data_IF_203788067817
#
_entry.id   IF_203788067817
#
_cell.length_a   1.000
_cell.length_b   1.000
_cell.length_c   1.000
_cell.angle_alpha   90.00
_cell.angle_beta   90.00
_cell.angle_gamma   90.00
#
_symmetry.space_group_name_H-M   'P 1'
#
loop_
_entity.id
_entity.type
_entity.pdbx_description
1 polymer ?
#
# COMPACT_ATOMS: atom_id res chain seq x y z
N UNK A 1 30.76 -2.75 -6.89
CA UNK A 1 29.50 -2.12 -6.67
C UNK A 1 28.16 -2.98 -5.62
N UNK A 2 28.17 -2.08 -4.93
CA UNK A 2 27.02 -3.14 -4.06
C UNK A 2 26.04 -1.56 -3.48
N UNK A 3 24.42 -2.23 -3.23
CA UNK A 3 23.61 -1.20 -3.47
C UNK A 3 23.53 -1.72 -1.78
N UNK A 4 23.67 -1.32 -0.57
CA UNK A 4 23.31 -1.26 0.78
C UNK A 4 22.57 0.04 1.57
N UNK A 5 21.70 -0.41 2.94
CA UNK A 5 21.02 0.77 3.59
C UNK A 5 22.12 2.31 3.57
N UNK A 6 21.47 3.34 3.47
CA UNK A 6 22.45 4.75 3.89
C UNK A 6 21.77 4.49 5.24
N UNK A 7 23.45 4.56 6.31
CA UNK A 7 23.59 4.64 7.89
C UNK A 7 24.71 5.70 8.17
N UNK A 8 24.34 6.22 9.33
CA UNK A 8 25.13 7.98 9.69
C UNK A 8 26.60 7.53 9.77
N UNK A 9 26.85 7.11 9.81
CA UNK A 9 28.26 6.19 9.03
C UNK A 9 28.60 6.81 7.69
N UNK A 10 27.61 6.74 6.76
CA UNK A 10 28.05 7.04 5.30
C UNK A 10 27.58 8.60 5.31
N UNK A 11 27.00 9.05 6.39
CA UNK A 11 27.03 10.30 6.34
C UNK A 11 27.79 11.22 5.65
N UNK A 12 29.44 11.47 6.38
CA UNK A 12 30.00 12.41 5.74
C UNK A 12 30.40 11.86 4.18
N UNK A 13 30.35 11.36 3.81
CA UNK A 13 30.73 10.83 2.15
C UNK A 13 29.53 11.21 1.18
N UNK A 14 28.10 11.07 1.76
CA UNK A 14 26.49 11.31 1.47
C UNK A 14 26.53 13.24 0.97
N UNK A 15 27.13 14.11 2.08
CA UNK A 15 27.08 14.83 2.19
C UNK A 15 28.12 15.77 1.36
N UNK A 16 29.43 15.26 1.00
CA UNK A 16 30.08 15.93 -0.36
C UNK A 16 29.80 15.47 -1.41
N UNK A 17 28.81 14.07 -1.46
CA UNK A 17 27.63 14.47 -2.86
C UNK A 17 27.08 14.68 -3.17
N UNK A 18 26.31 15.17 -1.83
CA UNK A 18 25.62 16.27 -1.93
C UNK A 18 25.80 17.64 -2.10
N UNK A 19 26.96 18.20 -1.55
CA UNK A 19 27.50 19.45 -2.16
C UNK A 19 27.81 19.59 -3.33
N UNK A 20 28.39 18.40 -4.22
CA UNK A 20 28.39 18.48 -5.73
C UNK A 20 27.40 19.00 -6.53
N UNK A 21 26.23 18.22 -5.78
CA UNK A 21 25.04 18.22 -6.75
C UNK A 21 24.76 19.87 -6.10
N UNK A 22 24.60 20.14 -5.26
CA UNK A 22 24.01 21.79 -4.55
C UNK A 22 24.95 22.91 -5.98
N UNK A 23 25.96 22.53 -6.17
CA UNK A 23 27.20 23.05 -6.86
C UNK A 23 26.78 23.19 -8.40
N UNK A 24 25.91 22.31 -8.95
CA UNK A 24 25.54 22.22 -10.10
C UNK A 24 24.83 23.66 -10.37
N UNK A 25 23.44 23.92 -9.60
CA UNK A 25 22.48 24.79 -9.65
C UNK A 25 21.47 24.47 -10.17
N UNK A 26 21.35 22.96 -10.27
CA UNK A 26 20.27 22.71 -11.28
C UNK A 26 19.66 20.95 -10.68
N UNK A 27 20.13 21.06 -9.57
CA UNK A 27 19.88 19.47 -8.75
C UNK A 27 18.90 19.73 -7.85
N UNK A 28 19.30 20.98 -6.88
CA UNK A 28 17.94 21.15 -5.72
C UNK A 28 17.94 22.62 -5.90
N UNK A 29 16.66 22.88 -4.93
CA UNK A 29 16.77 24.57 -3.95
C UNK A 29 17.62 24.17 -3.24
N UNK A 30 17.51 23.54 -2.45
CA UNK A 30 18.39 23.85 -1.21
C UNK A 30 19.98 24.23 -1.55
N UNK A 31 20.23 24.90 -0.86
CA UNK A 31 21.71 25.94 -0.93
C UNK A 31 22.86 25.47 -0.13
N UNK A 32 22.67 25.16 0.91
CA UNK A 32 23.45 24.09 1.98
C UNK A 32 23.27 22.83 2.32
N UNK A 33 24.57 22.21 2.78
CA UNK A 33 24.33 20.69 3.53
C UNK A 33 24.02 21.01 4.52
N UNK A 34 22.77 20.16 5.05
CA UNK A 34 22.33 20.10 6.40
C UNK A 34 22.99 18.90 7.36
N UNK A 35 23.12 18.77 8.65
CA UNK A 35 23.84 18.04 9.60
C UNK A 35 22.73 16.34 9.57
N UNK A 36 23.40 15.47 9.93
CA UNK A 36 22.87 14.23 10.16
C UNK A 36 21.40 14.41 10.76
N UNK A 37 21.10 15.19 11.55
CA UNK A 37 20.02 14.71 12.27
C UNK A 37 18.90 15.35 11.58
N UNK A 38 19.07 16.74 11.36
CA UNK A 38 18.20 17.10 10.24
C UNK A 38 17.74 16.60 8.63
N UNK A 39 18.91 15.62 8.46
CA UNK A 39 18.76 14.81 6.91
C UNK A 39 18.26 13.74 7.62
N UNK A 40 18.11 13.19 8.70
CA UNK A 40 17.52 11.69 8.98
C UNK A 40 16.30 11.70 9.03
N UNK A 41 15.72 12.72 9.60
CA UNK A 41 14.50 13.40 9.97
C UNK A 41 13.56 13.73 8.65
N UNK A 42 14.30 13.90 7.70
CA UNK A 42 13.57 14.40 6.21
C UNK A 42 13.35 12.99 5.42
N UNK A 43 14.14 11.98 5.36
CA UNK A 43 14.27 10.69 4.58
C UNK A 43 13.73 9.45 5.38
N UNK A 44 13.04 8.68 4.50
CA UNK A 44 12.45 7.57 5.50
C UNK A 44 13.78 6.41 5.29
N UNK A 45 14.24 5.99 6.86
CA UNK A 45 14.97 5.01 7.41
C UNK A 45 14.89 3.49 6.17
N UNK A 46 13.65 3.61 5.86
CA UNK A 46 13.99 1.87 5.45
C UNK A 46 13.62 2.52 3.35
N UNK A 47 13.70 3.57 3.21
CA UNK A 47 14.00 3.90 1.92
C UNK A 47 14.98 4.69 1.21
N UNK A 48 16.48 4.86 1.97
CA UNK A 48 17.48 5.21 1.86
C UNK A 48 18.74 4.13 1.44
N UNK A 49 19.61 4.74 0.32
CA UNK A 49 20.65 3.81 0.27
C UNK A 49 21.75 4.25 -0.08
N UNK A 50 23.02 3.48 -0.20
CA UNK A 50 24.24 3.82 -1.33
C UNK A 50 24.42 2.98 -2.09
N UNK A 51 25.46 3.75 -2.81
CA UNK A 51 26.48 2.60 -3.48
C UNK A 51 27.48 2.54 -2.92
N UNK A 52 28.53 1.54 -2.91
CA UNK A 52 29.59 1.20 -2.78
C UNK A 52 30.38 1.36 -3.75
N UNK A 53 31.75 1.09 -4.09
CA UNK A 53 32.47 1.08 -5.19
C UNK A 53 33.99 0.97 -4.37
N UNK A 54 34.29 -0.13 -4.56
CA UNK A 54 35.61 -0.31 -4.37
C UNK A 54 36.16 0.67 -2.81
N UNK A 55 35.26 0.39 -1.73
CA UNK A 55 34.73 0.89 -0.13
C UNK A 55 34.51 2.29 -0.03
N UNK A 56 34.29 3.06 -1.29
CA UNK A 56 34.13 4.38 -1.07
C UNK A 56 32.18 4.36 -1.60
N UNK A 57 31.54 6.03 -1.02
CA UNK A 57 30.00 5.77 -1.37
C UNK A 57 30.18 6.54 -2.94
N UNK A 58 29.64 6.23 -4.07
CA UNK A 58 29.69 6.89 -5.15
C UNK A 58 28.38 7.85 -5.32
N UNK A 59 27.05 6.90 -5.27
CA UNK A 59 26.11 7.63 -4.87
C UNK A 59 25.43 7.12 -3.75
N UNK A 60 23.70 8.03 -3.55
CA UNK A 60 22.95 7.66 -2.65
C UNK A 60 21.60 7.92 -3.33
N UNK A 61 20.36 7.54 -2.90
CA UNK A 61 19.48 7.87 -2.83
C UNK A 61 18.50 7.62 -1.42
N UNK A 62 17.36 8.30 -1.21
CA UNK A 62 16.43 8.47 -0.15
C UNK A 62 14.79 8.91 -0.97
N UNK A 63 13.78 8.38 0.09
CA UNK A 63 12.12 8.72 -0.39
C UNK A 63 11.93 9.29 1.10
N UNK A 64 10.98 10.39 0.77
CA UNK A 64 10.53 11.56 1.60
C UNK A 64 8.93 11.39 1.35
N UNK A 65 8.07 11.43 2.74
CA UNK A 65 6.70 11.80 2.13
C UNK A 65 6.25 12.79 1.67
N UNK A 66 5.43 12.77 0.67
CA UNK A 66 5.00 14.07 0.12
C UNK A 66 3.76 14.91 0.60
N UNK A 67 3.41 14.07 1.84
CA UNK A 67 1.94 14.74 2.58
C UNK A 67 2.13 14.51 3.71
N UNK A 68 1.77 14.73 4.81
CA UNK A 68 1.72 14.49 6.81
C UNK A 68 0.29 13.65 5.80
N UNK A 69 -0.45 13.96 5.50
CA UNK A 69 -2.19 13.27 5.28
C UNK A 69 -2.21 11.97 5.03
N UNK A 70 -2.64 10.98 5.80
CA UNK A 70 -2.62 9.80 5.61
C UNK A 70 -3.73 9.31 4.32
N UNK A 71 -4.18 10.03 3.76
CA UNK A 71 -4.67 9.96 2.29
C UNK A 71 -3.68 9.76 1.44
N UNK A 72 -2.16 9.98 1.44
CA UNK A 72 -1.22 9.87 0.90
C UNK A 72 -0.58 9.64 1.17
N UNK A 73 -0.22 8.31 2.17
CA UNK A 73 0.73 7.65 2.93
C UNK A 73 1.57 6.72 1.93
N UNK A 74 1.04 6.17 0.83
CA UNK A 74 1.59 5.39 0.16
C UNK A 74 2.21 6.64 -1.24
N UNK A 75 2.33 7.56 -1.14
CA UNK A 75 2.95 8.75 -2.27
C UNK A 75 4.11 9.21 -0.96
N UNK A 76 5.02 8.91 -2.23
CA UNK A 76 6.68 9.53 -1.90
C UNK A 76 7.39 10.14 -2.76
N UNK A 77 8.01 10.99 -2.83
CA UNK A 77 9.11 11.32 -3.58
C UNK A 77 10.63 11.10 -3.27
N UNK A 78 11.18 10.75 -4.37
CA UNK A 78 12.58 10.45 -4.85
C UNK A 78 13.62 11.22 -4.75
N UNK A 79 14.74 11.19 -3.84
CA UNK A 79 15.79 11.94 -4.08
C UNK A 79 17.29 10.96 -4.73
N UNK A 80 17.82 11.59 -5.89
CA UNK A 80 18.81 10.61 -6.12
C UNK A 80 20.00 11.84 -6.79
N UNK A 81 21.10 11.09 -5.89
CA UNK A 81 22.79 11.57 -6.28
C UNK A 81 24.16 11.23 -6.68
N UNK A 82 24.29 11.35 -7.86
CA UNK A 82 25.41 10.56 -7.88
C UNK A 82 27.48 11.69 -8.58
N UNK A 83 28.02 10.94 -7.38
CA UNK A 83 29.04 11.77 -7.44
C UNK A 83 29.49 12.25 -8.83
N UNK A 84 29.95 13.13 -9.14
CA UNK A 84 30.35 13.61 -10.08
C UNK A 84 31.30 13.26 -11.02
N UNK A 85 32.56 12.13 -10.45
CA UNK A 85 33.61 11.02 -11.02
C UNK A 85 33.13 9.46 -11.20
N UNK A 86 31.48 9.71 -11.57
CA UNK A 86 30.72 8.34 -11.12
C UNK A 86 29.57 8.15 -12.07
N UNK A 87 29.58 9.65 -13.15
CA UNK A 87 28.31 10.04 -13.51
C UNK A 87 28.79 8.72 -15.02
N UNK A 88 27.54 8.39 -15.68
CA UNK A 88 27.43 8.36 -17.23
C UNK A 88 27.59 6.54 -16.79
N UNK A 89 28.26 6.41 -16.07
CA UNK A 89 28.35 4.59 -15.75
C UNK A 89 26.87 4.03 -15.31
N UNK A 90 26.23 3.72 -15.28
CA UNK A 90 24.50 3.90 -15.30
C UNK A 90 24.24 3.11 -13.75
N UNK A 91 25.36 3.71 -12.71
CA UNK A 91 25.25 4.06 -11.28
C UNK A 91 23.54 4.27 -10.79
N UNK A 92 23.13 6.10 -11.78
CA UNK A 92 22.42 5.90 -11.27
C UNK A 92 20.57 5.48 -11.50
N UNK A 93 20.85 4.77 -12.89
CA UNK A 93 20.02 4.38 -12.93
C UNK A 93 19.49 2.34 -12.43
N UNK A 94 20.85 1.89 -11.91
CA UNK A 94 21.03 1.06 -10.91
C UNK A 94 20.41 1.16 -9.44
N UNK A 95 20.44 2.03 -9.26
CA UNK A 95 20.21 2.49 -7.97
C UNK A 95 18.62 3.22 -7.54
N UNK A 96 18.24 3.95 -8.78
CA UNK A 96 16.83 3.97 -8.88
C UNK A 96 16.10 3.06 -8.92
N UNK A 97 16.58 2.38 -9.77
CA UNK A 97 15.37 0.54 -10.27
C UNK A 97 15.35 0.03 -9.07
N UNK A 98 16.55 -0.13 -8.21
CA UNK A 98 16.46 -0.35 -6.60
C UNK A 98 15.49 0.35 -5.61
N UNK A 99 15.73 1.49 -5.95
CA UNK A 99 14.45 2.54 -4.99
C UNK A 99 13.18 2.09 -5.24
N UNK A 100 13.01 2.00 -6.79
CA UNK A 100 11.26 1.68 -7.07
C UNK A 100 11.12 0.28 -6.35
N UNK A 101 11.40 -1.13 -6.66
CA UNK A 101 11.42 -1.77 -6.07
C UNK A 101 11.10 -1.96 -4.63
N UNK A 102 12.06 -1.49 -3.96
CA UNK A 102 12.45 -1.36 -2.04
C UNK A 102 10.85 -0.21 -2.29
N UNK A 103 10.61 0.50 -2.87
CA UNK A 103 9.09 1.82 -2.62
C UNK A 103 7.64 0.43 -2.51
N UNK A 104 8.20 -0.53 -3.75
CA UNK A 104 6.77 -1.41 -4.07
C UNK A 104 6.62 -2.27 -2.61
N UNK A 105 8.21 -2.76 -2.58
CA UNK A 105 8.02 -3.72 -1.07
C UNK A 105 7.29 -3.35 -0.20
N UNK A 106 7.55 -1.92 -0.09
CA UNK A 106 7.11 -1.00 1.22
C UNK A 106 5.46 -0.54 1.26
N UNK A 107 4.84 -0.64 0.33
CA UNK A 107 3.74 -0.63 -0.25
C UNK A 107 3.57 1.29 -0.72
N UNK A 108 4.59 1.66 -1.36
CA UNK A 108 4.41 3.09 -1.57
C UNK A 108 3.89 2.62 -3.46
N UNK A 109 2.71 3.08 -3.39
CA UNK A 109 1.73 3.06 -5.05
C UNK A 109 1.97 4.14 -5.95
N UNK A 110 3.11 5.34 -5.70
CA UNK A 110 3.61 6.47 -6.06
C UNK A 110 4.92 7.12 -5.82
N UNK A 111 6.03 7.07 -6.63
CA UNK A 111 6.52 7.76 -6.23
C UNK A 111 6.92 8.73 -7.14
N UNK A 112 7.18 9.59 -6.79
CA UNK A 112 7.12 11.45 -7.33
C UNK A 112 8.87 11.73 -7.62
N UNK A 113 9.03 13.03 -8.36
CA UNK A 113 10.62 13.62 -8.72
C UNK A 113 9.92 14.77 -9.11
N UNK A 114 10.48 15.82 -8.36
CA UNK A 114 10.55 17.36 -9.04
C UNK A 114 12.07 17.84 -9.67
N UNK A 115 11.97 17.94 -10.84
CA UNK A 115 13.41 18.33 -11.49
C UNK A 115 13.58 19.27 -12.17
N UNK A 116 14.41 20.53 -12.38
CA UNK A 116 14.86 21.21 -13.37
C UNK A 116 14.53 21.18 -14.33
N UNK A 117 13.81 21.31 -15.22
CA UNK A 117 13.81 21.68 -16.79
C UNK A 117 15.45 21.46 -17.44
N UNK A 118 16.40 22.02 -17.04
CA UNK A 118 17.75 22.25 -17.60
C UNK A 118 18.12 20.30 -17.52
N UNK A 119 18.18 19.90 -15.93
CA UNK A 119 18.47 18.56 -16.04
C UNK A 119 18.11 17.44 -16.59
N UNK A 120 18.61 17.83 -18.13
CA UNK A 120 17.50 16.44 -19.19
C UNK A 120 18.37 15.01 -18.64
N UNK A 121 19.48 14.96 -18.13
CA UNK A 121 19.82 13.92 -17.94
C UNK A 121 19.23 13.00 -16.63
N UNK A 122 18.51 14.09 -15.51
CA UNK A 122 17.74 12.96 -14.76
C UNK A 122 16.65 12.67 -14.90
N UNK A 123 16.09 13.71 -16.24
CA UNK A 123 14.62 13.41 -16.66
C UNK A 123 14.45 12.14 -17.49
N UNK A 124 15.43 11.85 -18.37
CA UNK A 124 15.37 11.04 -19.36
C UNK A 124 15.62 9.84 -18.41
N UNK A 125 16.59 9.67 -17.25
CA UNK A 125 16.93 8.70 -16.03
C UNK A 125 15.23 8.18 -15.55
N UNK A 126 14.66 8.99 -15.34
CA UNK A 126 13.54 9.36 -14.87
C UNK A 126 12.24 8.22 -15.80
N UNK A 127 12.25 8.78 -16.80
CA UNK A 127 11.69 8.21 -17.94
C UNK A 127 11.87 7.07 -18.47
N UNK A 128 13.05 6.70 -18.30
CA UNK A 128 13.34 5.42 -18.91
C UNK A 128 13.11 4.25 -17.89
N UNK A 129 12.81 4.98 -16.48
CA UNK A 129 12.37 3.79 -15.26
C UNK A 129 10.56 3.71 -15.47
N UNK A 130 10.11 4.81 -16.36
CA UNK A 130 8.83 4.53 -15.84
C UNK A 130 8.23 5.36 -15.42
N UNK A 131 8.64 6.53 -15.28
CA UNK A 131 8.38 7.87 -14.95
C UNK A 131 7.44 8.59 -16.35
N UNK A 132 6.53 9.23 -16.09
CA UNK A 132 6.20 10.09 -16.59
C UNK A 132 5.81 11.21 -16.16
N UNK A 133 6.16 12.82 -17.53
CA UNK A 133 5.61 14.02 -16.62
C UNK A 133 3.87 14.43 -16.90
N UNK A 134 3.95 14.79 -15.51
CA UNK A 134 2.17 15.46 -15.20
C UNK A 134 2.41 17.07 -14.85
N UNK A 135 3.13 17.60 -15.23
CA UNK A 135 2.90 18.87 -15.76
C UNK A 135 4.98 19.80 -15.17
N UNK A 136 4.04 20.90 -15.58
CA UNK A 136 5.26 22.04 -15.11
C UNK A 136 4.99 23.23 -14.23
N UNK A 137 5.44 23.25 -13.07
CA UNK A 137 5.02 24.34 -12.05
C UNK A 137 6.26 25.72 -12.96
N UNK A 138 5.42 26.45 -13.38
CA UNK A 138 6.43 28.29 -13.70
C UNK A 138 6.61 28.67 -12.61
N UNK A 139 7.96 29.27 -12.87
CA UNK A 139 8.29 30.32 -11.92
C UNK A 139 8.20 29.84 -10.48
N UNK A 140 8.00 28.35 -10.06
CA UNK A 140 7.79 28.07 -8.63
C UNK A 140 8.50 28.24 -7.30
N UNK A 141 9.72 28.32 -8.10
CA UNK A 141 10.65 28.96 -6.57
C UNK A 141 12.21 30.11 -7.19
N UNK A 142 12.51 30.43 -6.14
CA UNK A 142 13.25 31.38 -6.50
C UNK A 142 14.90 30.70 -5.64
N UNK A 143 16.17 31.05 -6.89
CA UNK A 143 16.96 30.61 -5.97
C UNK A 143 18.43 31.28 -6.85
N UNK A 144 19.16 32.37 -5.62
CA UNK A 144 20.05 33.58 -5.88
C UNK A 144 19.57 34.24 -6.74
N UNK A 145 18.20 34.92 -6.47
CA UNK A 145 17.29 36.28 -7.17
C UNK A 145 16.63 35.74 -8.63
N UNK A 146 16.55 34.44 -9.34
CA UNK A 146 16.62 33.21 -10.31
C UNK A 146 14.98 33.07 -10.48
N UNK A 147 14.12 32.61 -10.51
CA UNK A 147 12.74 32.17 -10.93
C UNK A 147 13.37 30.82 -11.67
N UNK A 148 12.78 29.89 -11.20
CA UNK A 148 13.22 28.90 -11.65
C UNK A 148 11.64 27.36 -12.09
N UNK A 149 11.10 27.23 -12.99
CA UNK A 149 10.17 26.25 -13.46
C UNK A 149 10.99 25.24 -12.80
N UNK A 150 9.51 24.21 -12.64
CA UNK A 150 9.89 22.52 -12.08
C UNK A 150 9.56 21.61 -12.78
N UNK A 151 9.81 20.68 -13.37
CA UNK A 151 8.91 19.56 -14.30
C UNK A 151 8.77 18.37 -13.12
N UNK A 152 7.39 18.40 -12.94
CA UNK A 152 6.79 17.45 -12.42
C UNK A 152 7.03 15.87 -13.40
N UNK A 153 7.42 15.04 -12.21
CA UNK A 153 6.94 13.30 -12.51
C UNK A 153 6.74 13.12 -12.00
N UNK A 154 6.00 11.85 -11.65
CA UNK A 154 5.70 10.50 -11.16
C UNK A 154 5.64 9.01 -11.85
N UNK A 155 6.14 8.16 -10.99
CA UNK A 155 5.65 6.97 -11.54
C UNK A 155 4.32 5.97 -10.40
N UNK A 156 3.65 5.62 -11.04
CA UNK A 156 2.68 4.63 -10.41
C UNK A 156 2.72 3.31 -10.79
N UNK A 157 3.08 2.68 -9.26
CA UNK A 157 3.32 1.30 -9.83
C UNK A 157 1.99 0.51 -9.75
N UNK A 158 2.07 -0.56 -10.98
CA UNK A 158 1.23 -1.71 -11.26
C UNK A 158 0.93 -2.46 -10.21
N UNK A 159 1.88 -2.90 -9.13
CA UNK A 159 1.91 -3.86 -8.08
C UNK A 159 1.23 -3.77 -6.83
N UNK A 160 1.75 -2.38 -6.32
CA UNK A 160 1.45 -1.85 -5.67
C UNK A 160 -0.46 -1.90 -5.12
N UNK A 161 -1.27 -3.25 -4.39
CA UNK A 161 -2.98 -2.68 -4.44
C UNK A 161 -2.68 -1.58 -3.13
N UNK A 162 -3.25 -0.89 -3.68
CA UNK A 162 -3.59 0.61 -2.83
C UNK A 162 -5.00 0.41 -1.75
N UNK A 163 -6.21 -0.48 -1.87
CA UNK A 163 -6.87 -1.13 -1.36
C UNK A 163 -6.35 -2.50 -0.68
N UNK A 164 -6.88 -2.55 0.60
CA UNK A 164 -6.75 -3.73 1.54
C UNK A 164 -7.38 -5.00 0.64
N UNK A 165 -7.25 -6.32 0.85
CA UNK A 165 -7.92 -7.26 0.52
C UNK A 165 -8.25 -7.93 2.09
N UNK A 166 -9.60 -8.37 2.14
CA UNK A 166 -9.75 -9.01 3.58
C UNK A 166 -10.62 -9.43 2.92
N UNK A 167 -10.34 -10.77 3.69
CA UNK A 167 -10.95 -12.26 3.60
C UNK A 167 -12.16 -13.02 4.99
N UNK A 168 -13.62 -12.93 4.36
CA UNK A 168 -14.09 -13.53 5.58
C UNK A 168 -14.58 -14.84 5.04
N UNK A 169 -13.77 -15.98 6.17
CA UNK A 169 -13.68 -17.39 5.77
C UNK A 169 -15.13 -17.86 6.66
N UNK A 170 -16.11 -18.74 6.37
CA UNK A 170 -16.90 -19.60 7.24
C UNK A 170 -16.51 -21.01 6.56
N UNK A 171 -17.47 -22.00 7.33
CA UNK A 171 -17.65 -23.39 6.91
C UNK A 171 -18.00 -23.65 5.17
N UNK A 172 -19.17 -22.89 5.10
CA UNK A 172 -19.62 -23.88 3.79
C UNK A 172 -19.57 -22.24 2.88
N UNK A 173 -19.26 -20.94 3.36
CA UNK A 173 -19.75 -19.96 2.29
C UNK A 173 -20.91 -19.43 2.08
N UNK A 174 -21.88 -19.23 2.73
CA UNK A 174 -23.25 -19.98 2.55
C UNK A 174 -24.21 -18.92 3.18
N UNK A 175 -23.69 -18.30 4.65
CA UNK A 175 -24.90 -17.70 5.52
C UNK A 175 -23.78 -16.19 6.31
N UNK A 176 -22.94 -16.85 6.98
CA UNK A 176 -22.57 -15.61 8.34
C UNK A 176 -21.70 -15.20 7.19
N UNK A 177 -20.56 -15.49 6.56
CA UNK A 177 -19.61 -15.03 5.87
C UNK A 177 -20.42 -14.15 4.85
N UNK A 178 -21.53 -14.52 3.73
CA UNK A 178 -22.14 -13.82 2.79
C UNK A 178 -22.74 -12.58 3.46
N UNK A 179 -23.80 -12.95 4.67
CA UNK A 179 -24.01 -11.39 5.27
C UNK A 179 -22.59 -10.25 5.40
N UNK A 180 -21.56 -10.71 6.10
CA UNK A 180 -20.41 -9.90 6.65
C UNK A 180 -19.31 -9.42 5.14
N UNK A 181 -19.89 -10.17 4.05
CA UNK A 181 -19.48 -9.84 2.64
C UNK A 181 -20.45 -8.47 2.45
N UNK A 182 -21.60 -8.34 2.82
CA UNK A 182 -22.29 -7.91 2.02
C UNK A 182 -22.35 -6.40 3.10
N UNK A 183 -22.10 -6.40 4.14
CA UNK A 183 -22.04 -5.10 4.84
C UNK A 183 -20.37 -4.58 4.74
N UNK A 184 -19.62 -5.14 4.97
CA UNK A 184 -17.98 -4.76 4.53
C UNK A 184 -17.66 -3.97 3.30
N UNK A 185 -18.42 -4.72 2.53
CA UNK A 185 -18.42 -4.19 0.80
C UNK A 185 -18.71 -2.92 0.72
N UNK A 186 -20.66 -2.80 1.66
CA UNK A 186 -21.28 -1.47 1.45
C UNK A 186 -19.82 -0.71 2.11
N UNK A 187 -19.86 -0.73 3.44
CA UNK A 187 -18.88 0.13 4.68
C UNK A 187 -17.49 0.31 4.23
N UNK A 188 -16.68 -0.22 3.54
CA UNK A 188 -14.97 -0.45 2.96
C UNK A 188 -15.29 0.19 1.63
N UNK A 189 -16.16 0.76 0.97
CA UNK A 189 -16.78 1.61 -0.33
C UNK A 189 -15.11 2.38 -0.72
N UNK A 190 -14.38 1.93 -1.55
CA UNK A 190 -12.95 2.77 -1.93
C UNK A 190 -11.53 2.64 -0.90
N UNK A 191 -12.22 1.62 0.11
CA UNK A 191 -10.67 1.49 1.17
C UNK A 191 -10.20 0.04 0.98
N UNK A 192 -11.05 -0.91 0.99
CA UNK A 192 -10.85 -2.33 0.55
C UNK A 192 -11.72 -3.17 0.04
N UNK A 193 -10.90 -4.04 -0.72
CA UNK A 193 -11.65 -5.86 -1.64
C UNK A 193 -12.13 -6.06 -0.80
N UNK A 194 -13.24 -6.82 -0.60
CA UNK A 194 -13.94 -7.28 0.36
C UNK A 194 -14.26 -8.95 -0.77
N UNK A 195 -13.66 -10.10 0.04
CA UNK A 195 -13.87 -11.38 -0.28
C UNK A 195 -15.05 -12.49 0.94
N UNK A 196 -15.28 -13.47 0.43
CA UNK A 196 -15.84 -14.47 1.54
C UNK A 196 -15.30 -15.92 1.05
N UNK A 197 -15.22 -16.38 1.22
CA UNK A 197 -14.81 -17.88 1.05
C UNK A 197 -15.56 -18.84 2.18
N UNK A 198 -15.12 -20.57 1.74
CA UNK A 198 -15.51 -21.73 2.65
C UNK A 198 -14.54 -22.03 2.68
N UNK A 199 -14.26 -22.93 3.37
CA UNK A 199 -12.66 -24.42 3.55
C UNK A 199 -14.03 -25.32 3.32
N UNK A 200 -15.29 -25.10 2.66
CA UNK A 200 -16.44 -26.46 1.75
C UNK A 200 -17.50 -25.35 0.78
N UNK A 201 -18.25 -25.55 -0.26
CA UNK A 201 -19.12 -24.57 -0.70
C UNK A 201 -20.61 -25.68 -0.33
N UNK A 202 -21.51 -24.62 0.46
CA UNK A 202 -23.15 -25.35 0.51
C UNK A 202 -23.97 -24.41 -0.33
N UNK A 203 -23.18 -23.25 -0.85
CA UNK A 203 -24.30 -22.81 -2.23
C UNK A 203 -24.92 -21.36 -1.35
N UNK A 204 -25.09 -20.44 -1.60
CA UNK A 204 -26.01 -19.23 -0.99
C UNK A 204 -27.57 -19.69 -0.51
N UNK A 205 -27.01 -19.18 1.07
CA UNK A 205 -28.60 -19.18 1.55
C UNK A 205 -29.20 -18.26 1.57
N UNK A 206 -30.72 -18.88 1.18
CA UNK A 206 -31.95 -17.79 0.61
C UNK A 206 -32.42 -16.91 1.87
N UNK A 207 -32.37 -17.42 3.39
CA UNK A 207 -32.68 -16.96 4.60
C UNK A 207 -31.53 -15.78 4.85
N UNK A 208 -30.22 -15.62 4.22
CA UNK A 208 -28.95 -14.67 4.50
C UNK A 208 -29.74 -13.76 3.27
N UNK A 209 -29.56 -14.10 1.72
CA UNK A 209 -30.29 -13.14 1.13
C UNK A 209 -31.35 -12.29 1.35
N UNK A 210 -32.65 -12.58 1.98
CA UNK A 210 -33.79 -12.24 2.54
C UNK A 210 -33.33 -11.31 3.43
N UNK A 211 -32.54 -11.58 4.37
CA UNK A 211 -32.38 -10.81 5.65
C UNK A 211 -31.50 -9.48 5.38
N UNK A 212 -30.50 -9.90 4.83
CA UNK A 212 -29.97 -8.56 4.17
C UNK A 212 -30.76 -7.17 3.36
N UNK A 213 -31.50 -8.06 2.23
CA UNK A 213 -32.41 -7.00 1.64
C UNK A 213 -33.50 -6.05 2.27
N UNK A 214 -33.42 -6.86 3.66
CA UNK A 214 -34.58 -5.48 4.65
C UNK A 214 -33.52 -4.38 4.95
N UNK A 215 -31.99 -4.59 5.47
CA UNK A 215 -31.27 -3.43 5.40
C UNK A 215 -30.77 -2.98 4.07
N UNK A 216 -31.22 -3.09 2.89
CA UNK A 216 -31.04 -2.58 1.80
C UNK A 216 -29.93 -3.03 0.95
N UNK A 217 -29.36 -3.96 1.61
CA UNK A 217 -27.70 -4.67 0.74
C UNK A 217 -28.46 -6.31 -0.16
N UNK A 218 -28.01 -5.78 -1.62
CA UNK A 218 -28.42 -7.07 -2.24
C UNK A 218 -26.94 -8.09 -2.17
N UNK A 219 -27.32 -9.44 -1.90
CA UNK A 219 -26.23 -10.33 -1.90
C UNK A 219 -26.84 -11.19 -2.60
N UNK A 220 -28.06 -11.16 -3.64
CA UNK A 220 -28.62 -12.54 -4.39
C UNK A 220 -27.40 -12.60 -5.38
N UNK A 221 -26.65 -11.89 -6.00
CA UNK A 221 -25.57 -12.14 -7.01
C UNK A 221 -24.28 -12.93 -6.26
N UNK A 222 -24.57 -13.22 -5.26
CA UNK A 222 -22.83 -13.83 -4.79
C UNK A 222 -22.83 -14.99 -4.82
N UNK A 223 -21.79 -15.72 -4.84
CA UNK A 223 -21.25 -17.18 -4.92
C UNK A 223 -20.67 -17.86 -3.85
N UNK A 224 -21.14 -18.70 -3.63
CA UNK A 224 -20.34 -19.65 -2.47
C UNK A 224 -18.66 -20.30 -3.06
N UNK A 225 -18.73 -19.74 -3.13
CA UNK A 225 -16.74 -19.51 -3.15
C UNK A 225 -16.17 -20.76 -2.28
N UNK A 226 -15.06 -21.63 -2.77
CA UNK A 226 -13.84 -22.18 -1.98
C UNK A 226 -12.57 -21.39 -1.58
N UNK A 227 -12.10 -21.42 -0.79
CA UNK A 227 -10.86 -19.99 -0.06
C UNK A 227 -9.73 -20.75 -1.63
N UNK A 228 -9.52 -21.91 -2.56
CA UNK A 228 -8.53 -21.98 -3.22
C UNK A 228 -8.41 -21.24 -4.54
N UNK A 229 -9.67 -20.72 -4.71
CA UNK A 229 -10.60 -19.87 -5.64
C UNK A 229 -9.73 -18.57 -5.73
N UNK A 230 -9.29 -18.07 -4.41
CA UNK A 230 -8.40 -17.04 -4.36
C UNK A 230 -7.00 -16.94 -4.28
N UNK A 231 -6.42 -18.17 -4.85
CA UNK A 231 -5.21 -18.33 -5.20
C UNK A 231 -4.03 -17.19 -5.33
N UNK A 232 -2.96 -16.44 -4.81
CA UNK A 232 -2.21 -15.38 -5.53
C UNK A 232 -3.25 -14.14 -4.49
N UNK A 233 -4.13 -14.15 -4.03
CA UNK A 233 -4.44 -12.94 -3.36
C UNK A 233 -3.77 -12.49 -2.50
N UNK A 234 -2.74 -11.16 -1.97
CA UNK A 234 -2.43 -10.64 -1.25
C UNK A 234 -3.68 -10.68 -0.14
N UNK A 235 -3.70 -11.18 1.15
CA UNK A 235 -4.43 -10.79 1.90
C UNK A 235 -4.32 -9.85 3.06
N UNK A 236 -4.76 -8.91 3.63
CA UNK A 236 -4.43 -7.75 4.92
C UNK A 236 -4.79 -8.22 5.74
N UNK A 237 -5.97 -9.04 5.86
CA UNK A 237 -7.19 -9.47 7.35
C UNK A 237 -7.73 -10.62 6.87
N UNK A 238 -7.64 -11.66 7.70
CA UNK A 238 -8.64 -12.84 7.13
C UNK A 238 -9.42 -12.76 8.53
N UNK A 239 -10.85 -12.66 8.30
CA UNK A 239 -11.46 -13.15 9.75
C UNK A 239 -12.35 -14.27 9.30
N UNK A 240 -12.37 -15.40 10.58
CA UNK A 240 -12.81 -16.28 10.34
C UNK A 240 -14.32 -16.08 11.42
N UNK A 241 -15.27 -16.45 11.11
CA UNK A 241 -16.95 -16.00 11.89
C UNK A 241 -17.41 -17.20 12.20
N UNK A 242 -16.61 -18.39 12.14
CA UNK A 242 -17.29 -19.75 12.77
C UNK A 242 -16.19 -20.48 13.31
N UNK A 243 -16.56 -20.86 14.37
CA UNK A 243 -15.31 -22.30 15.22
C UNK A 243 -14.79 -22.59 14.15
N UNK A 244 -15.54 -23.68 13.89
CA UNK A 244 -15.32 -24.88 12.46
C UNK A 244 -14.18 -24.27 11.51
N UNK A 245 -14.39 -23.07 10.84
CA UNK A 245 -13.34 -22.48 10.03
C UNK A 245 -12.35 -22.01 10.76
N UNK A 246 -12.21 -21.67 12.27
CA UNK A 246 -10.75 -21.39 12.90
C UNK A 246 -10.04 -22.27 12.98
N UNK A 247 -10.78 -23.19 13.58
CA UNK A 247 -9.78 -24.99 13.84
C UNK A 247 -9.56 -25.68 12.68
N UNK A 248 -10.48 -25.40 11.91
CA UNK A 248 -9.90 -26.14 9.77
C UNK A 248 -9.69 -25.61 9.32
N UNK A 249 -8.88 -24.07 9.38
CA UNK A 249 -8.72 -23.33 8.64
C UNK A 249 -7.36 -24.08 7.95
N UNK A 250 -7.81 -24.18 6.70
CA UNK A 250 -6.34 -24.23 5.64
C UNK A 250 -5.30 -23.38 5.61
N UNK A 251 -3.97 -24.05 5.89
CA UNK A 251 -2.91 -23.13 5.81
C UNK A 251 -3.06 -22.34 4.47
N UNK A 252 -3.40 -20.89 4.85
CA UNK A 252 -3.38 -19.97 3.82
C UNK A 252 -2.46 -19.27 3.81
N UNK A 253 -1.47 -19.22 2.53
CA UNK A 253 -0.21 -18.65 2.96
C UNK A 253 -0.19 -17.24 2.55
N UNK A 254 -0.20 -16.34 4.08
CA UNK A 254 -0.76 -15.24 3.89
C UNK A 254 0.14 -14.65 5.22
N UNK A 255 1.85 -14.36 5.20
CA UNK A 255 2.77 -14.27 6.27
C UNK A 255 2.25 -12.90 6.99
N UNK A 256 1.79 -12.24 6.20
CA UNK A 256 1.45 -10.85 6.89
C UNK A 256 -0.01 -10.41 7.11
N UNK A 257 -0.81 -11.01 6.77
CA UNK A 257 -2.11 -10.71 7.44
C UNK A 257 -2.66 -10.85 8.77
N UNK A 258 -3.25 -9.97 8.79
CA UNK A 258 -4.09 -10.32 10.51
C UNK A 258 -4.89 -10.92 10.69
N UNK A 259 -5.04 -11.91 11.15
CA UNK A 259 -6.14 -12.99 11.52
C UNK A 259 -6.73 -12.43 12.74
N UNK A 260 -7.96 -12.18 12.36
CA UNK A 260 -9.31 -12.42 13.08
C UNK A 260 -10.50 -13.54 13.36
N UNK A 261 -10.85 -13.83 14.68
CA UNK A 261 -11.45 -14.65 15.07
C UNK A 261 -12.77 -14.04 15.64
N UNK A 262 -14.00 -14.31 14.92
CA UNK A 262 -15.47 -13.94 16.25
C UNK A 262 -16.45 -14.75 15.51
N UNK A 263 -17.10 -15.96 16.47
CA UNK A 263 -17.74 -16.42 16.15
C UNK A 263 -19.19 -16.08 16.57
N UNK A 264 -20.37 -16.19 15.11
CA UNK A 264 -21.55 -15.96 15.28
C UNK A 264 -22.53 -16.99 15.28
N UNK A 265 -23.80 -16.81 15.87
CA UNK A 265 -24.82 -17.78 16.09
C UNK A 265 -24.81 -17.83 14.89
N UNK A 266 -25.45 -19.45 14.50
CA UNK A 266 -25.68 -20.31 12.99
C UNK A 266 -26.95 -20.22 12.69
N UNK A 267 -28.04 -18.95 12.17
CA UNK A 267 -29.07 -19.12 12.24
C UNK A 267 -29.73 -20.39 11.28
N UNK A 268 -28.87 -20.64 10.23
CA UNK A 268 -29.32 -21.83 9.34
C UNK A 268 -29.58 -23.15 10.08
N UNK A 269 -29.45 -23.12 11.04
CA UNK A 269 -29.79 -24.12 12.23
C UNK A 269 -30.94 -24.45 13.19
N UNK A 270 -31.59 -23.26 12.86
CA UNK A 270 -32.79 -22.93 13.76
C UNK A 270 -33.72 -23.37 12.83
N UNK A 271 -35.02 -24.78 14.01
CA UNK A 271 -35.89 -25.30 13.30
C UNK A 271 -37.31 -24.36 14.09
N UNK A 272 -38.23 -24.23 13.49
CA UNK A 272 -38.97 -23.24 14.27
C UNK A 272 -40.45 -22.84 13.01
N UNK A 273 -41.22 -22.06 13.79
CA UNK A 273 -42.20 -20.85 12.94
C UNK A 273 -41.37 -19.88 11.82
N UNK A 274 -42.22 -19.68 10.87
CA UNK A 274 -41.22 -18.65 9.95
C UNK A 274 -40.74 -17.64 10.97
N UNK A 275 -41.59 -17.11 11.76
CA UNK A 275 -41.21 -15.71 12.70
C UNK A 275 -39.60 -16.03 13.93
N UNK A 276 -39.93 -17.17 14.41
CA UNK A 276 -38.83 -18.07 15.09
C UNK A 276 -37.32 -18.04 14.15
N UNK A 277 -37.78 -18.94 12.70
CA UNK A 277 -36.50 -18.89 11.86
C UNK A 277 -35.91 -16.93 11.62
N UNK A 278 -36.77 -16.27 11.23
CA UNK A 278 -36.50 -14.69 11.06
C UNK A 278 -36.09 -13.64 11.93
N UNK A 279 -36.32 -14.05 13.64
CA UNK A 279 -36.02 -13.59 14.23
C UNK A 279 -34.40 -13.95 14.70
N UNK A 280 -33.84 -15.18 13.99
CA UNK A 280 -32.47 -15.53 14.37
C UNK A 280 -31.87 -15.28 13.33
N UNK A 281 -32.50 -15.30 11.98
CA UNK A 281 -31.23 -14.58 11.29
C UNK A 281 -31.40 -12.83 11.20
N UNK A 282 -32.10 -12.08 12.12
CA UNK A 282 -32.26 -10.79 12.23
C UNK A 282 -31.19 -10.78 13.29
N UNK A 283 -30.85 -11.18 14.48
CA UNK A 283 -30.36 -11.16 15.67
C UNK A 283 -28.70 -11.29 14.81
N UNK A 284 -28.53 -12.36 14.24
CA UNK A 284 -27.03 -13.18 13.70
C UNK A 284 -26.89 -11.76 12.73
N UNK A 285 -27.83 -11.44 12.21
CA UNK A 285 -27.83 -10.46 10.84
C UNK A 285 -27.21 -8.81 11.69
N UNK A 286 -27.62 -8.61 12.92
CA UNK A 286 -27.16 -7.50 13.61
C UNK A 286 -26.02 -7.76 14.19
N UNK A 287 -25.70 -8.59 14.92
CA UNK A 287 -24.40 -9.39 15.62
C UNK A 287 -23.02 -8.62 14.43
N UNK A 288 -23.32 -9.01 13.33
CA UNK A 288 -22.47 -9.30 12.11
C UNK A 288 -22.39 -7.60 11.65
N UNK A 289 -23.44 -6.85 11.82
CA UNK A 289 -23.49 -5.75 11.42
C UNK A 289 -22.57 -4.70 12.43
N UNK A 290 -22.19 -4.98 13.64
CA UNK A 290 -21.78 -4.36 14.57
C UNK A 290 -20.74 -4.56 14.56
N UNK A 291 -19.91 -6.14 14.44
CA UNK A 291 -18.92 -6.32 14.25
C UNK A 291 -18.08 -5.79 13.04
N UNK A 292 -18.73 -5.82 11.74
CA UNK A 292 -18.55 -5.20 10.63
C UNK A 292 -18.11 -3.69 10.67
N UNK A 293 -19.04 -2.86 11.53
CA UNK A 293 -18.72 -1.56 11.77
C UNK A 293 -17.86 -0.87 12.42
N UNK A 294 -17.48 -2.31 13.80
CA UNK A 294 -16.14 -1.74 14.59
C UNK A 294 -15.00 -2.35 14.12
N UNK A 295 -14.81 -3.31 13.00
CA UNK A 295 -13.93 -3.67 12.04
C UNK A 295 -13.31 -2.68 11.05
N UNK A 296 -14.10 -1.84 10.21
CA UNK A 296 -13.91 -0.94 9.69
C UNK A 296 -13.25 0.26 10.11
N UNK A 297 -14.01 0.64 11.61
CA UNK A 297 -13.34 2.01 12.56
C UNK A 297 -12.14 1.69 13.09
N UNK A 298 -11.49 0.15 12.86
CA UNK A 298 -10.24 -0.18 13.51
C UNK A 298 -9.44 -0.25 12.78
N UNK A 299 -9.65 -0.50 11.71
CA UNK A 299 -9.03 -1.34 11.11
C UNK A 299 -8.47 -0.73 9.42
N UNK A 300 -9.82 0.12 8.85
CA UNK A 300 -9.69 0.72 7.55
C UNK A 300 -10.14 2.11 7.42
#
# INVERSE_FOLDING_TARGET
MRIIPLLDKHYPEVAVIYKEGLDTGIATFETEVTDWEAWNKKFLPEGRFVVEIDGEVTAWCALSPTSKREVYRGVVEDTIYVSSKHQGQGIGRKLLDHLIKTSEQLGFWTVQAAIFPQNIASIKLHEDLGFRIIGIREQVAQRDGIWYDNVLMERRSKKVNYMKNVLVLCTGNSCRSQMAHGYLKTMAAGKANIYSAGIETHGLNPGAVSIMAEDGIDISTHTSNHVDEYAGVNWDYIITVCDHANENCPFIPAPNAVRLHHNFSDPSKIKGTDEEIHDAFLKTRNEINDYCRKFIETNL
#
